data_IF_797800615661
#
_entry.id   IF_797800615661
#
_cell.length_a   1.000
_cell.length_b   1.000
_cell.length_c   1.000
_cell.angle_alpha   90.00
_cell.angle_beta   90.00
_cell.angle_gamma   90.00
#
_symmetry.space_group_name_H-M   'P 1'
#
loop_
_entity.id
_entity.type
_entity.pdbx_description
1 polymer ?
#
# COMPACT_ATOMS: atom_id res chain seq x y z
N UNK A 1 -32.73 22.56 19.10
CA UNK A 1 -32.15 23.48 18.21
C UNK A 1 -30.99 23.89 18.35
N UNK A 2 -29.84 23.18 19.00
CA UNK A 2 -28.70 23.60 18.64
C UNK A 2 -27.83 22.45 17.71
N UNK A 3 -28.27 21.50 16.98
CA UNK A 3 -27.24 20.55 16.16
C UNK A 3 -27.55 21.19 14.62
N UNK A 4 -28.97 21.79 14.21
CA UNK A 4 -29.33 22.36 12.65
C UNK A 4 -28.35 22.93 12.46
N UNK A 5 -27.84 24.23 13.33
CA UNK A 5 -27.07 25.11 12.76
C UNK A 5 -25.73 24.72 12.00
N UNK A 6 -25.04 23.99 13.05
CA UNK A 6 -23.64 23.14 12.59
C UNK A 6 -23.98 22.15 11.36
N UNK A 7 -24.81 21.74 11.35
CA UNK A 7 -25.11 20.98 9.91
C UNK A 7 -25.75 21.88 8.50
N UNK A 8 -26.18 22.89 9.01
CA UNK A 8 -26.39 23.55 7.79
C UNK A 8 -24.75 24.46 7.27
N UNK A 9 -24.55 24.36 8.12
CA UNK A 9 -22.79 25.03 7.78
C UNK A 9 -21.52 23.84 6.85
N UNK A 10 -21.66 22.58 7.67
CA UNK A 10 -21.16 21.52 6.88
C UNK A 10 -21.66 21.39 5.63
N UNK A 11 -23.66 21.08 5.58
CA UNK A 11 -24.08 21.57 4.11
C UNK A 11 -22.99 22.39 3.41
N UNK A 12 -23.12 23.59 4.20
CA UNK A 12 -22.77 25.21 2.82
C UNK A 12 -21.15 24.42 2.51
N UNK A 13 -20.35 23.83 3.03
CA UNK A 13 -18.99 24.31 3.12
C UNK A 13 -19.04 22.80 1.76
N UNK A 14 -19.71 21.68 2.37
CA UNK A 14 -19.78 20.84 0.79
C UNK A 14 -19.95 21.65 -0.28
N UNK A 15 -20.79 21.91 -0.76
CA UNK A 15 -21.93 22.74 -1.40
C UNK A 15 -20.54 23.69 -2.43
N UNK A 16 -20.16 24.36 -1.45
CA UNK A 16 -19.27 25.55 -1.94
C UNK A 16 -17.81 24.62 -2.12
N UNK A 17 -17.97 23.35 -2.27
CA UNK A 17 -16.63 22.86 -2.92
C UNK A 17 -15.27 22.70 -2.08
N UNK A 18 -15.48 23.25 -1.07
CA UNK A 18 -14.54 23.14 0.46
C UNK A 18 -13.99 22.06 0.90
N UNK A 19 -15.00 21.21 1.02
CA UNK A 19 -14.85 19.70 2.10
C UNK A 19 -15.75 18.93 1.11
N UNK A 20 -14.79 17.90 0.61
CA UNK A 20 -15.53 16.65 0.48
C UNK A 20 -15.50 15.34 1.09
N UNK A 21 -16.64 14.67 1.23
CA UNK A 21 -17.06 13.63 2.65
C UNK A 21 -18.39 13.69 2.86
N UNK A 22 -18.56 12.87 4.37
CA UNK A 22 -19.95 12.40 4.35
C UNK A 22 -20.28 12.58 5.81
N UNK A 23 -21.21 13.14 5.95
CA UNK A 23 -21.79 13.06 7.55
C UNK A 23 -22.21 11.66 8.21
N UNK A 24 -21.47 11.14 8.81
CA UNK A 24 -22.01 9.92 9.89
C UNK A 24 -22.67 10.88 11.40
N UNK A 25 -24.32 10.60 11.11
CA UNK A 25 -24.90 11.56 11.74
C UNK A 25 -24.61 10.33 13.22
N UNK A 26 -24.49 8.85 12.83
CA UNK A 26 -24.76 7.95 13.84
C UNK A 26 -23.42 7.77 14.47
N UNK A 27 -22.67 8.18 14.23
CA UNK A 27 -21.39 8.29 15.35
C UNK A 27 -20.68 10.12 15.12
N UNK A 28 -21.78 10.45 14.87
CA UNK A 28 -21.51 12.18 15.03
C UNK A 28 -20.23 12.43 14.37
N UNK A 29 -19.94 12.15 13.24
CA UNK A 29 -18.53 12.67 12.52
C UNK A 29 -18.64 13.10 11.24
N UNK A 30 -18.08 14.27 10.79
CA UNK A 30 -17.96 14.43 9.51
C UNK A 30 -16.16 13.25 8.99
N UNK A 31 -16.73 12.24 7.97
CA UNK A 31 -15.44 11.64 7.09
C UNK A 31 -15.35 12.49 6.16
N UNK A 32 -14.01 12.95 6.25
CA UNK A 32 -13.40 13.71 5.28
C UNK A 32 -12.38 13.08 3.95
N UNK A 33 -12.89 13.25 3.13
CA UNK A 33 -11.80 12.97 1.58
C UNK A 33 -11.18 13.50 1.37
N UNK A 34 -11.64 14.67 1.42
CA UNK A 34 -10.40 15.91 0.72
C UNK A 34 -10.88 17.23 1.24
N UNK A 35 -9.80 18.40 1.44
CA UNK A 35 -10.45 19.70 1.71
C UNK A 35 -9.24 20.71 1.18
N UNK A 36 -9.65 22.23 1.15
CA UNK A 36 -8.62 22.77 0.24
C UNK A 36 -8.24 23.59 1.39
N UNK A 37 -6.34 23.72 0.96
CA UNK A 37 -5.82 24.15 2.09
C UNK A 37 -5.98 25.45 1.89
N UNK A 38 -6.49 26.24 3.21
CA UNK A 38 -7.31 27.37 2.85
C UNK A 38 -5.82 28.62 3.43
N UNK A 39 -4.91 28.09 4.59
CA UNK A 39 -4.25 29.00 4.88
C UNK A 39 -2.57 27.97 5.23
N UNK A 40 -1.63 29.12 4.25
CA UNK A 40 -0.44 28.91 4.65
C UNK A 40 0.50 29.38 5.52
N UNK A 41 0.93 28.76 6.77
CA UNK A 41 1.78 30.02 7.41
C UNK A 41 3.49 29.53 7.03
N UNK A 42 4.64 30.32 7.32
CA UNK A 42 5.73 30.43 6.36
C UNK A 42 6.80 29.64 7.40
N UNK A 43 6.06 29.56 8.50
CA UNK A 43 6.82 28.28 9.53
C UNK A 43 6.37 27.27 9.33
N UNK A 44 5.41 27.18 9.03
CA UNK A 44 4.57 24.97 8.33
C UNK A 44 5.11 24.91 7.29
N UNK A 45 6.24 25.53 6.41
CA UNK A 45 6.21 24.48 5.17
C UNK A 45 7.54 23.97 5.22
N UNK A 46 8.51 23.92 6.12
CA UNK A 46 9.37 23.16 6.52
C UNK A 46 8.60 21.22 6.61
N UNK A 47 8.03 21.62 7.90
CA UNK A 47 6.71 20.46 8.07
C UNK A 47 6.15 19.83 7.01
N UNK A 48 5.51 20.47 6.13
CA UNK A 48 4.88 19.77 5.46
C UNK A 48 6.32 19.48 3.99
N UNK A 49 6.58 19.50 3.80
CA UNK A 49 8.19 19.28 3.12
C UNK A 49 8.45 17.84 3.68
N UNK A 50 8.88 18.16 5.02
CA UNK A 50 9.12 16.95 5.91
C UNK A 50 8.03 15.87 5.42
N UNK A 51 7.24 16.38 5.76
CA UNK A 51 5.79 15.00 5.56
C UNK A 51 5.58 14.58 4.74
N UNK A 52 5.40 14.84 3.08
CA UNK A 52 5.53 14.78 2.01
C UNK A 52 6.92 13.91 1.47
N UNK A 53 8.03 13.86 2.22
CA UNK A 53 9.52 13.41 2.20
C UNK A 53 9.15 11.85 2.59
N UNK A 54 8.47 12.06 3.83
CA UNK A 54 8.11 11.02 4.82
C UNK A 54 7.28 10.05 3.63
N UNK A 55 6.44 10.40 3.08
CA UNK A 55 5.64 9.60 2.73
C UNK A 55 6.15 9.40 1.09
N UNK A 56 6.57 9.81 0.76
CA UNK A 56 7.51 9.18 -0.72
C UNK A 56 8.79 8.70 -0.52
N UNK A 57 9.33 8.35 0.57
CA UNK A 57 10.33 7.43 0.92
C UNK A 57 9.28 6.03 1.97
N UNK A 58 8.26 6.36 2.42
CA UNK A 58 7.45 5.16 2.93
C UNK A 58 7.11 4.41 1.21
N UNK A 59 6.78 4.98 0.25
CA UNK A 59 6.10 4.54 -1.04
C UNK A 59 7.49 3.58 -1.51
N UNK A 60 8.61 4.50 -1.82
CA UNK A 60 9.83 3.79 -2.10
C UNK A 60 10.38 2.45 -1.49
N UNK A 61 10.21 2.71 -0.42
CA UNK A 61 10.58 1.70 0.97
C UNK A 61 9.21 0.25 1.03
N UNK A 62 8.33 0.93 0.35
CA UNK A 62 6.99 -0.38 -0.03
C UNK A 62 7.32 -1.18 -1.54
N UNK A 63 7.58 -0.61 -2.65
CA UNK A 63 8.19 -0.62 -3.67
C UNK A 63 9.50 -1.70 -4.16
N UNK A 64 10.26 -1.53 -3.11
CA UNK A 64 11.67 -2.12 -2.79
C UNK A 64 11.49 -3.55 -2.57
N UNK A 65 10.76 -3.17 -1.65
CA UNK A 65 10.13 -5.00 -0.70
C UNK A 65 9.28 -5.38 -1.77
N UNK A 66 8.70 -5.23 -2.66
CA UNK A 66 7.80 -5.59 -3.21
C UNK A 66 8.76 -6.49 -4.44
N UNK A 67 9.51 -5.85 -5.29
CA UNK A 67 10.41 -5.95 -6.13
C UNK A 67 11.36 -7.23 -5.46
N UNK A 68 11.83 -7.09 -4.03
CA UNK A 68 12.67 -7.89 -3.13
C UNK A 68 12.06 -9.40 -3.59
N UNK A 69 11.25 -9.35 -2.69
CA UNK A 69 10.35 -10.21 -2.41
C UNK A 69 10.06 -11.14 -4.00
N UNK A 70 9.55 -10.37 -5.26
CA UNK A 70 9.50 -11.09 -6.63
C UNK A 70 10.64 -11.58 -6.65
N UNK A 71 11.98 -10.93 -6.54
CA UNK A 71 13.21 -11.49 -6.98
C UNK A 71 13.60 -13.36 -5.81
N UNK A 72 13.05 -13.30 -5.01
CA UNK A 72 13.47 -13.88 -4.12
C UNK A 72 12.44 -15.26 -4.24
N UNK A 73 11.02 -14.94 -4.64
CA UNK A 73 9.85 -16.12 -4.92
C UNK A 73 10.51 -16.74 -6.00
N UNK A 74 11.38 -15.82 -7.59
CA UNK A 74 11.52 -16.04 -8.42
C UNK A 74 12.85 -16.95 -8.28
N UNK A 75 14.27 -16.87 -7.43
CA UNK A 75 15.26 -17.72 -7.08
C UNK A 75 14.72 -18.71 -6.50
N UNK A 76 13.51 -18.81 -5.66
CA UNK A 76 13.07 -20.04 -5.29
C UNK A 76 12.16 -21.14 -6.16
N UNK A 77 11.79 -20.30 -6.67
CA UNK A 77 11.26 -21.24 -8.11
C UNK A 77 12.50 -21.97 -9.22
N UNK A 78 13.94 -21.30 -9.23
CA UNK A 78 14.82 -21.72 -10.30
C UNK A 78 15.46 -22.49 -9.33
N UNK A 79 15.92 -22.50 -7.87
CA UNK A 79 16.42 -23.86 -7.22
C UNK A 79 15.21 -25.03 -7.06
N UNK A 80 14.07 -24.51 -6.89
CA UNK A 80 13.44 -25.86 -6.56
C UNK A 80 12.87 -26.69 -8.43
N UNK A 81 13.15 -26.06 -9.35
CA UNK A 81 13.22 -26.45 -10.78
C UNK A 81 14.74 -26.98 -10.88
N UNK A 82 15.98 -26.70 -10.53
CA UNK A 82 17.11 -27.22 -10.55
C UNK A 82 17.32 -28.77 -9.45
N UNK A 83 16.73 -28.66 -8.29
CA UNK A 83 16.89 -29.64 -7.11
C UNK A 83 15.90 -30.82 -7.82
N UNK A 84 15.05 -30.36 -8.25
CA UNK A 84 13.65 -31.46 -9.35
C UNK A 84 14.75 -32.33 -10.25
N UNK A 85 15.00 -31.49 -11.47
CA UNK A 85 15.86 -32.03 -12.41
C UNK A 85 17.28 -32.95 -11.80
N UNK A 86 17.79 -32.35 -10.53
CA UNK A 86 19.05 -33.12 -10.38
C UNK A 86 18.17 -34.85 -9.56
N UNK A 87 17.45 -34.37 -8.87
CA UNK A 87 16.77 -35.77 -8.33
C UNK A 87 16.28 -36.84 -9.25
N UNK A 88 15.42 -35.96 -10.64
CA UNK A 88 14.92 -36.90 -11.93
C UNK A 88 16.24 -37.57 -12.19
N UNK A 89 17.44 -36.87 -12.25
CA UNK A 89 18.44 -37.39 -13.18
C UNK A 89 19.64 -38.32 -12.10
N UNK A 90 19.46 -38.08 -11.19
CA UNK A 90 19.53 -39.88 -10.01
C UNK A 90 19.23 -40.81 -10.00
N UNK A 91 17.85 -40.40 -9.70
CA UNK A 91 17.03 -41.76 -10.20
C UNK A 91 16.57 -42.63 -11.08
N UNK A 92 17.00 -41.76 -12.76
CA UNK A 92 17.01 -42.31 -13.93
C UNK A 92 18.68 -43.34 -13.90
N UNK A 93 19.58 -42.74 -12.94
CA UNK A 93 20.46 -43.06 -13.40
C UNK A 93 20.75 -44.70 -12.72
N UNK A 94 20.01 -44.38 -11.02
CA UNK A 94 19.88 -45.96 -10.60
C UNK A 94 19.52 -46.84 -10.98
N UNK A 95 17.84 -46.33 -11.64
CA UNK A 95 17.14 -47.56 -12.25
C UNK A 95 17.62 -47.89 -13.82
N UNK A 96 18.82 -46.97 -14.07
CA UNK A 96 19.70 -48.16 -15.34
C UNK A 96 21.11 -49.20 -14.95
N UNK A 97 21.00 -49.13 -13.39
CA UNK A 97 22.21 -49.98 -13.36
C UNK A 97 21.51 -51.47 -12.83
N UNK A 98 20.12 -50.95 -12.11
CA UNK A 98 19.04 -52.00 -11.92
C UNK A 98 19.00 -52.95 -13.28
N UNK A 99 18.53 -52.50 -14.64
CA UNK A 99 18.40 -53.35 -15.32
C UNK A 99 19.00 -54.22 -16.26
N UNK A 100 20.29 -54.53 -15.89
CA UNK A 100 21.35 -55.23 -16.47
C UNK A 100 21.96 -56.30 -15.52
N UNK A 101 20.77 -56.91 -14.74
CA UNK A 101 21.02 -58.06 -14.10
C UNK A 101 20.04 -59.19 -14.19
#
# INVERSE_FOLDING_TARGET
>A
MKGFVFQDLIIEVIYADIVHGKLDQKNQQLEVDYALGRDIRPEAVPEIVSVLQDWCTGCEAMLQSIETQISKANQNKENNIRIKHQIEQEVRSSNGYSGKH
#
